data_IF_693776634141
#
_entry.id   IF_693776634141
#
_cell.length_a   1.000
_cell.length_b   1.000
_cell.length_c   1.000
_cell.angle_alpha   90.00
_cell.angle_beta   90.00
_cell.angle_gamma   90.00
#
_symmetry.space_group_name_H-M   'P 1'
#
loop_
_entity.id
_entity.type
_entity.pdbx_description
1 polymer ?
#
# COMPACT_ATOMS: atom_id res chain seq x y z
N UNK A 1 10.44 30.03 49.28
CA UNK A 1 11.89 30.46 49.87
C UNK A 1 12.22 29.64 51.67
N UNK A 2 13.38 29.25 51.57
CA UNK A 2 14.17 28.60 52.83
C UNK A 2 13.08 27.18 53.12
N UNK A 3 12.37 26.66 52.39
CA UNK A 3 11.64 25.99 52.62
C UNK A 3 10.09 26.30 53.01
N UNK A 4 10.22 27.83 53.19
CA UNK A 4 8.70 28.12 53.07
C UNK A 4 8.04 28.14 51.85
N UNK A 5 6.93 28.11 52.03
CA UNK A 5 5.81 28.23 50.87
C UNK A 5 5.22 29.52 50.24
N UNK A 6 5.66 30.43 49.94
CA UNK A 6 5.27 31.74 49.43
C UNK A 6 3.86 32.21 48.93
N UNK A 7 2.96 33.04 49.25
CA UNK A 7 1.60 33.37 49.08
C UNK A 7 1.60 34.09 47.89
N UNK A 8 1.01 34.00 46.94
CA UNK A 8 0.72 35.54 45.73
C UNK A 8 0.19 36.39 46.18
N UNK A 9 0.28 37.38 46.08
CA UNK A 9 -0.19 38.99 46.36
C UNK A 9 -0.10 39.20 48.04
N UNK A 10 0.48 38.26 48.58
CA UNK A 10 1.02 38.63 49.67
C UNK A 10 2.34 38.61 50.24
N UNK A 11 3.21 37.91 49.82
CA UNK A 11 4.66 37.46 49.97
C UNK A 11 5.23 37.84 48.54
N UNK A 12 4.73 38.15 47.35
CA UNK A 12 4.89 38.11 46.09
C UNK A 12 3.79 38.94 45.15
N UNK A 13 4.41 39.16 44.08
CA UNK A 13 3.34 39.59 43.33
C UNK A 13 4.26 39.22 41.68
N UNK A 14 3.50 38.53 40.75
CA UNK A 14 3.76 38.19 38.75
C UNK A 14 3.43 38.97 38.37
N UNK A 15 4.43 39.62 37.45
CA UNK A 15 3.84 40.32 35.92
C UNK A 15 3.94 40.11 35.03
N UNK A 16 3.48 39.68 34.17
CA UNK A 16 3.62 38.44 32.88
C UNK A 16 3.53 39.74 31.72
N UNK A 17 4.46 39.51 30.87
CA UNK A 17 4.98 40.22 29.77
C UNK A 17 4.80 39.69 28.31
N UNK A 18 4.15 39.62 27.86
CA UNK A 18 4.25 38.66 26.47
C UNK A 18 5.09 39.69 25.51
N UNK A 19 5.40 38.99 24.14
CA UNK A 19 6.23 39.55 23.05
C UNK A 19 6.06 38.42 22.26
N UNK A 20 6.83 38.96 20.86
CA UNK A 20 6.89 37.69 20.05
C UNK A 20 7.83 37.12 19.45
N UNK A 21 8.86 37.28 20.92
CA UNK A 21 9.65 36.28 21.31
C UNK A 21 9.59 35.77 21.99
N UNK A 22 8.51 35.42 23.17
CA UNK A 22 8.53 34.81 23.79
C UNK A 22 7.64 35.28 25.41
N UNK A 23 7.18 34.67 26.48
CA UNK A 23 6.57 35.04 27.63
C UNK A 23 8.13 35.12 28.64
N UNK A 24 7.82 36.33 29.44
CA UNK A 24 8.67 36.64 30.47
C UNK A 24 7.90 37.06 31.93
N UNK A 25 8.40 36.45 32.73
CA UNK A 25 7.44 36.47 34.31
C UNK A 25 8.42 37.05 35.41
N UNK A 26 7.93 38.48 35.69
CA UNK A 26 8.69 39.19 37.06
C UNK A 26 7.78 38.76 38.04
N UNK A 27 9.38 38.01 38.83
CA UNK A 27 8.32 38.44 40.19
C UNK A 27 8.68 38.96 41.11
N UNK A 28 8.04 39.90 41.88
CA UNK A 28 8.26 40.52 42.71
C UNK A 28 8.36 40.40 44.03
N UNK A 29 9.11 40.44 44.90
CA UNK A 29 9.25 40.12 46.23
C UNK A 29 8.17 41.36 47.17
N UNK A 30 7.23 41.56 48.00
CA UNK A 30 6.34 42.17 48.87
C UNK A 30 6.30 41.80 50.35
N UNK A 31 5.95 42.85 50.43
CA UNK A 31 5.81 42.71 52.47
C UNK A 31 7.30 42.44 53.28
N UNK A 32 7.44 41.01 53.97
CA UNK A 32 9.07 40.86 53.93
C UNK A 32 9.88 40.16 53.07
N UNK A 33 9.55 40.42 52.47
CA UNK A 33 9.89 40.17 50.79
C UNK A 33 10.69 41.08 49.77
N UNK A 34 11.68 40.83 49.91
CA UNK A 34 12.32 42.35 48.95
C UNK A 34 13.08 41.32 47.97
N UNK A 35 13.50 42.23 46.33
CA UNK A 35 13.70 41.85 45.56
C UNK A 35 13.25 41.26 44.48
N UNK A 36 13.39 40.98 43.20
CA UNK A 36 13.20 40.48 41.74
C UNK A 36 13.91 39.36 41.35
N UNK A 37 12.92 38.29 40.92
CA UNK A 37 13.47 37.49 39.73
C UNK A 37 12.51 37.34 38.76
N UNK A 38 13.09 37.45 37.63
CA UNK A 38 12.91 37.46 35.91
C UNK A 38 13.24 35.73 35.87
N UNK A 39 12.10 35.06 35.18
CA UNK A 39 11.98 33.89 34.87
C UNK A 39 11.59 34.62 32.83
N UNK A 40 12.91 34.78 31.90
CA UNK A 40 12.76 35.13 30.43
C UNK A 40 13.15 34.04 30.10
N UNK A 41 12.60 33.70 28.56
CA UNK A 41 12.66 33.07 27.82
C UNK A 41 11.95 31.52 28.05
N UNK A 42 10.34 32.26 28.48
CA UNK A 42 8.77 30.83 28.18
C UNK A 42 8.96 31.37 26.70
N UNK A 43 9.26 30.61 25.90
CA UNK A 43 9.10 30.75 24.49
C UNK A 43 7.69 29.99 24.12
N UNK A 44 6.66 30.41 23.81
CA UNK A 44 5.43 29.95 22.97
C UNK A 44 5.71 29.18 21.77
N UNK A 45 7.18 28.50 21.74
CA UNK A 45 7.53 28.14 20.72
C UNK A 45 6.86 26.72 20.53
N UNK A 46 6.39 25.70 21.71
CA UNK A 46 5.30 24.77 22.00
C UNK A 46 4.33 24.90 21.50
N UNK A 47 3.11 26.54 21.28
CA UNK A 47 2.10 26.65 20.80
C UNK A 47 2.48 26.39 19.53
N UNK A 48 3.61 27.46 18.97
CA UNK A 48 3.63 28.27 17.78
C UNK A 48 3.73 26.99 17.02
N UNK A 49 4.78 25.59 17.58
CA UNK A 49 4.59 24.45 16.82
C UNK A 49 3.50 23.48 16.26
N UNK A 50 2.30 23.55 17.60
CA UNK A 50 0.80 23.08 17.86
C UNK A 50 0.40 23.80 16.30
N UNK A 51 1.07 24.94 15.93
CA UNK A 51 -0.07 25.73 15.25
C UNK A 51 0.30 25.81 14.11
N UNK A 52 1.26 25.12 13.69
CA UNK A 52 2.50 25.23 12.50
C UNK A 52 1.50 24.36 11.34
N UNK A 53 1.93 24.85 10.38
CA UNK A 53 1.40 24.78 8.82
C UNK A 53 2.07 23.51 8.49
N UNK A 54 1.18 22.55 8.14
CA UNK A 54 1.63 21.38 7.45
C UNK A 54 1.15 21.07 6.56
N UNK A 55 1.92 20.66 5.28
CA UNK A 55 2.00 20.16 3.72
C UNK A 55 2.35 19.13 3.63
N UNK A 56 1.44 18.48 3.32
CA UNK A 56 1.93 16.93 2.90
C UNK A 56 1.69 16.50 1.12
N UNK A 57 2.47 15.65 1.24
CA UNK A 57 2.77 15.44 -0.15
C UNK A 57 1.39 14.25 -0.94
N UNK A 58 1.25 14.40 -2.05
CA UNK A 58 0.87 13.23 -2.74
C UNK A 58 1.09 11.25 -2.64
N UNK A 59 0.15 10.34 -1.81
CA UNK A 59 0.87 9.22 -1.38
C UNK A 59 0.09 8.35 -2.25
N UNK A 60 0.24 7.27 -2.52
CA UNK A 60 -0.80 6.04 -3.08
C UNK A 60 0.09 4.84 -2.81
N UNK A 61 -0.86 4.26 -2.65
CA UNK A 61 -1.18 2.84 -2.16
C UNK A 61 0.17 1.92 -3.29
N UNK A 62 1.05 1.13 -2.30
CA UNK A 62 2.19 0.52 -2.84
C UNK A 62 2.35 -0.66 -2.50
N UNK A 63 1.28 -1.16 -1.23
CA UNK A 63 1.70 -2.63 -0.58
C UNK A 63 2.38 -2.31 0.74
N UNK A 64 3.22 -1.23 1.51
CA UNK A 64 3.90 -1.46 2.09
C UNK A 64 2.91 0.28 3.44
N UNK A 65 3.65 0.16 4.39
CA UNK A 65 3.30 1.42 5.29
C UNK A 65 3.81 2.31 4.72
N UNK A 66 3.12 3.84 4.47
CA UNK A 66 3.73 4.77 3.74
C UNK A 66 4.26 5.72 4.52
N UNK A 67 5.61 6.79 4.39
CA UNK A 67 5.37 7.69 5.54
C UNK A 67 5.45 8.83 4.39
N UNK A 68 4.73 9.87 4.53
CA UNK A 68 4.62 10.89 3.34
C UNK A 68 5.70 12.15 3.03
N UNK A 69 6.44 13.01 2.49
CA UNK A 69 6.51 13.80 2.61
C UNK A 69 6.00 14.97 3.00
N UNK A 70 6.50 16.09 3.90
CA UNK A 70 6.07 16.97 4.48
C UNK A 70 6.69 18.06 4.41
N UNK A 71 5.86 19.59 4.72
CA UNK A 71 6.98 20.50 4.55
C UNK A 71 6.24 20.75 6.00
N UNK A 72 6.44 21.48 7.17
CA UNK A 72 6.32 21.88 8.20
C UNK A 72 6.92 23.98 8.24
N UNK A 73 5.75 24.76 8.84
CA UNK A 73 5.93 25.87 8.70
C UNK A 73 5.46 26.87 9.31
N UNK A 74 6.33 27.22 10.84
CA UNK A 74 5.82 28.07 11.64
C UNK A 74 6.12 29.78 11.01
N UNK A 75 5.38 30.41 10.66
CA UNK A 75 4.77 31.63 9.98
C UNK A 75 5.63 31.49 8.46
N UNK A 76 6.87 32.08 8.40
CA UNK A 76 7.74 32.30 7.44
C UNK A 76 8.54 31.23 7.23
N UNK A 77 9.16 30.52 8.55
CA UNK A 77 10.05 29.49 8.61
C UNK A 77 9.94 28.05 8.59
N UNK A 78 10.60 27.65 7.63
CA UNK A 78 10.35 25.99 7.00
C UNK A 78 11.46 25.38 7.76
N UNK A 79 10.93 24.33 9.00
CA UNK A 79 11.53 23.50 9.76
C UNK A 79 12.27 22.42 9.42
N UNK A 80 12.89 21.83 9.93
CA UNK A 80 14.11 20.48 9.05
C UNK A 80 13.65 19.83 9.56
N UNK A 81 13.27 18.63 9.11
CA UNK A 81 13.44 17.24 9.61
C UNK A 81 14.63 16.74 9.91
N UNK A 82 14.72 16.09 11.48
CA UNK A 82 15.16 15.32 11.97
C UNK A 82 16.28 16.15 12.94
N UNK A 83 16.29 18.23 12.87
CA UNK A 83 16.91 19.02 13.51
C UNK A 83 15.37 19.38 14.63
N UNK A 84 14.65 19.72 13.77
CA UNK A 84 13.19 20.49 15.01
C UNK A 84 11.92 19.97 15.24
N UNK A 85 11.86 18.68 13.97
CA UNK A 85 10.77 17.55 14.31
C UNK A 85 11.10 16.48 13.75
N UNK A 86 10.60 15.17 14.16
CA UNK A 86 10.81 13.83 13.58
C UNK A 86 9.30 13.49 12.97
N UNK A 87 9.16 12.79 11.90
CA UNK A 87 8.03 12.35 11.76
C UNK A 87 7.63 11.31 11.76
N UNK A 88 6.43 10.32 11.95
CA UNK A 88 5.77 9.21 12.24
C UNK A 88 4.38 9.01 11.61
N UNK A 89 3.88 8.02 11.41
CA UNK A 89 2.71 7.83 10.62
C UNK A 89 1.87 6.45 11.03
N UNK A 90 0.67 6.72 11.25
CA UNK A 90 0.09 5.52 11.47
C UNK A 90 -1.31 5.13 10.45
N UNK A 91 -1.66 4.26 10.76
CA UNK A 91 -2.94 3.79 9.77
C UNK A 91 -3.06 3.87 8.25
N UNK A 92 -1.23 3.66 7.95
CA UNK A 92 -0.68 4.20 6.62
C UNK A 92 -0.51 3.40 6.25
N UNK A 93 -1.13 2.16 5.95
CA UNK A 93 -0.46 0.81 5.35
C UNK A 93 -1.40 0.45 3.69
N UNK A 94 -2.79 1.07 4.04
CA UNK A 94 -3.79 0.84 3.39
C UNK A 94 -4.55 2.18 1.89
N UNK A 95 -5.27 2.11 1.26
CA UNK A 95 -5.89 3.25 0.71
C UNK A 95 -7.40 3.67 1.79
N UNK A 96 -6.67 5.01 1.97
CA UNK A 96 -7.53 5.66 2.42
C UNK A 96 -7.40 6.82 3.61
N UNK A 97 -7.82 7.01 5.08
CA UNK A 97 -7.45 8.39 5.24
C UNK A 97 -6.08 7.47 6.43
N UNK A 98 -4.97 8.20 6.23
CA UNK A 98 -3.97 8.01 7.65
C UNK A 98 -3.76 9.27 8.20
N UNK A 99 -2.91 9.13 9.06
CA UNK A 99 -2.36 10.08 10.22
C UNK A 99 -0.91 9.74 10.26
N UNK A 100 -0.70 11.29 10.08
CA UNK A 100 0.56 11.35 10.35
C UNK A 100 0.80 12.38 11.37
N UNK A 101 2.22 12.17 12.19
CA UNK A 101 2.61 12.63 13.99
C UNK A 101 4.00 13.35 13.75
N UNK A 102 3.85 14.72 13.75
CA UNK A 102 5.06 15.62 13.86
C UNK A 102 5.42 15.68 15.23
N UNK A 103 6.22 15.22 15.60
CA UNK A 103 7.14 15.47 17.07
C UNK A 103 8.29 16.20 16.98
N UNK A 104 8.30 17.08 17.71
CA UNK A 104 8.91 18.65 17.97
C UNK A 104 10.16 18.04 18.47
N UNK A 105 11.31 18.61 18.41
CA UNK A 105 12.74 18.55 18.80
C UNK A 105 13.65 19.43 18.96
N UNK A 106 14.51 19.31 19.71
CA UNK A 106 15.32 20.65 20.14
C UNK A 106 14.61 21.89 20.72
N UNK A 107 14.29 22.90 20.51
CA UNK A 107 13.15 23.87 20.84
C UNK A 107 12.09 23.56 21.09
N UNK A 108 11.75 22.95 20.34
CA UNK A 108 10.30 22.33 20.05
C UNK A 108 9.96 21.16 20.63
N UNK A 109 11.09 20.84 21.73
CA UNK A 109 11.04 19.49 22.57
C UNK A 109 9.78 19.34 23.19
N UNK A 110 8.72 17.93 22.89
CA UNK A 110 7.33 18.08 24.01
C UNK A 110 6.41 18.48 23.04
N UNK A 111 6.69 19.42 22.11
CA UNK A 111 5.15 19.43 21.35
C UNK A 111 5.00 18.13 20.10
N UNK A 112 3.43 18.37 20.20
CA UNK A 112 3.05 17.01 19.02
C UNK A 112 2.31 17.82 18.12
N UNK A 113 2.06 17.66 16.60
CA UNK A 113 1.42 18.10 15.46
C UNK A 113 0.55 16.98 14.77
N UNK A 114 -0.75 16.58 15.14
CA UNK A 114 -1.41 15.29 14.43
C UNK A 114 -2.15 16.20 12.67
N UNK A 115 -1.74 15.78 11.79
CA UNK A 115 -2.88 15.96 10.34
C UNK A 115 -2.78 14.68 9.97
N UNK A 116 -4.16 14.26 9.44
CA UNK A 116 -4.60 13.71 8.34
C UNK A 116 -3.85 13.62 7.16
N UNK A 117 -3.58 12.68 6.13
CA UNK A 117 -3.80 12.51 4.50
C UNK A 117 -4.16 11.65 4.34
N UNK A 118 -4.55 11.34 2.72
CA UNK A 118 -5.43 10.59 2.01
C UNK A 118 -4.34 9.91 1.58
N UNK A 119 -4.23 8.53 1.35
CA UNK A 119 -3.33 6.84 0.60
C UNK A 119 -4.22 6.54 -0.80
N UNK A 120 -4.04 7.80 -1.95
CA UNK A 120 -4.87 7.44 -2.79
C UNK A 120 -5.01 5.04 -3.09
N UNK A 121 -5.73 4.80 -3.76
CA UNK A 121 -5.42 3.69 -4.50
C UNK A 121 -4.71 3.52 -5.72
N UNK A 122 -4.24 2.43 -5.66
CA UNK A 122 -3.14 2.64 -7.05
C UNK A 122 -4.32 1.83 -8.16
N UNK A 123 -3.83 1.98 -8.91
CA UNK A 123 -4.15 1.61 -10.40
C UNK A 123 -4.04 -0.06 -10.62
N UNK A 124 -5.20 -0.57 -11.05
CA UNK A 124 -4.91 -2.13 -11.27
C UNK A 124 -3.79 -2.22 -12.75
N UNK A 125 -3.97 -1.33 -13.49
CA UNK A 125 -3.65 -1.38 -14.73
C UNK A 125 -2.16 -1.32 -14.38
N UNK A 126 -1.09 -1.15 -13.19
CA UNK A 126 -0.24 -1.32 -12.84
C UNK A 126 0.15 -2.74 -12.14
N UNK A 127 -0.69 -3.78 -12.31
CA UNK A 127 -0.38 -4.89 -11.80
C UNK A 127 -0.25 -5.58 -12.86
N UNK A 128 0.64 -7.12 -12.91
CA UNK A 128 0.52 -7.64 -14.15
C UNK A 128 -0.74 -8.88 -13.96
N UNK A 129 -0.65 -9.18 -15.09
CA UNK A 129 -1.76 -10.18 -15.13
C UNK A 129 -1.70 -11.60 -16.01
N UNK A 130 -1.71 -12.69 -15.11
CA UNK A 130 -1.25 -13.57 -16.44
C UNK A 130 -2.25 -15.04 -16.02
N UNK A 131 -2.77 -15.68 -17.36
CA UNK A 131 -3.76 -16.67 -17.32
C UNK A 131 -2.73 -17.85 -17.89
N UNK A 132 -4.10 -18.83 -17.78
CA UNK A 132 -3.69 -20.39 -18.05
C UNK A 132 -4.51 -20.38 -19.69
N UNK A 133 -3.90 -20.83 -20.70
CA UNK A 133 -4.62 -21.05 -21.76
C UNK A 133 -5.53 -22.84 -21.92
N UNK A 134 -6.64 -22.09 -21.91
CA UNK A 134 -7.69 -23.03 -22.14
C UNK A 134 -8.08 -24.22 -23.46
N UNK A 135 -8.35 -25.31 -23.24
CA UNK A 135 -8.78 -26.25 -24.62
C UNK A 135 -10.11 -25.36 -24.93
N UNK A 136 -10.25 -25.33 -26.44
CA UNK A 136 -11.48 -25.41 -26.93
C UNK A 136 -12.43 -26.47 -26.82
N UNK A 137 -13.86 -26.10 -25.92
CA UNK A 137 -14.57 -27.29 -25.76
C UNK A 137 -16.32 -26.97 -27.03
N UNK A 138 -16.03 -26.03 -27.72
CA UNK A 138 -17.42 -25.35 -28.41
C UNK A 138 -18.33 -24.79 -27.50
N UNK A 139 -17.80 -24.32 -26.49
CA UNK A 139 -19.01 -23.46 -25.73
C UNK A 139 -17.68 -22.45 -25.36
N UNK A 140 -18.29 -21.67 -24.23
CA UNK A 140 -17.70 -20.36 -23.60
C UNK A 140 -16.40 -20.79 -22.60
N UNK A 141 -15.06 -20.60 -22.50
CA UNK A 141 -14.27 -20.72 -21.67
C UNK A 141 -13.50 -19.85 -21.01
N UNK A 142 -13.38 -19.82 -19.94
CA UNK A 142 -12.88 -18.84 -18.63
C UNK A 142 -11.88 -19.40 -18.35
N UNK A 143 -10.43 -18.40 -18.03
CA UNK A 143 -9.61 -18.28 -17.52
C UNK A 143 -9.43 -17.75 -16.32
N UNK A 144 -9.07 -18.52 -15.08
CA UNK A 144 -8.78 -17.79 -13.92
C UNK A 144 -7.54 -16.72 -13.91
N UNK A 145 -7.58 -15.32 -13.82
CA UNK A 145 -6.54 -14.33 -13.78
C UNK A 145 -5.61 -14.87 -12.67
N UNK A 146 -4.63 -15.03 -12.43
CA UNK A 146 -3.61 -14.68 -11.38
C UNK A 146 -2.70 -13.16 -11.70
N UNK A 147 -3.13 -12.22 -10.56
CA UNK A 147 -3.27 -10.43 -10.26
C UNK A 147 -2.14 -10.05 -9.36
N UNK A 148 -0.86 -10.19 -10.13
CA UNK A 148 0.04 -9.25 -8.75
C UNK A 148 0.50 -7.95 -9.47
N UNK A 149 0.89 -7.73 -7.80
CA UNK A 149 1.51 -6.01 -7.77
C UNK A 149 2.35 -6.04 -6.52
N UNK A 150 3.31 -5.19 -7.14
CA UNK A 150 4.98 -5.44 -6.52
C UNK A 150 5.49 -6.75 -6.26
N UNK A 151 5.49 -8.46 -6.88
CA UNK A 151 5.23 -9.11 -6.09
C UNK A 151 4.28 -9.81 -5.70
N UNK A 152 3.52 -9.20 -5.02
CA UNK A 152 2.24 -9.75 -4.26
C UNK A 152 1.52 -10.11 -5.25
N UNK A 153 0.73 -11.87 -5.12
CA UNK A 153 -0.28 -11.95 -5.91
C UNK A 153 -1.46 -11.08 -5.10
N UNK A 154 -2.38 -10.71 -5.65
CA UNK A 154 -3.49 -10.06 -5.43
C UNK A 154 -4.96 -10.67 -4.97
N UNK A 155 -5.83 -10.69 -4.03
CA UNK A 155 -6.94 -11.71 -4.00
C UNK A 155 -8.15 -11.12 -4.52
N UNK A 156 -8.92 -11.87 -4.97
CA UNK A 156 -9.76 -11.73 -5.69
C UNK A 156 -11.23 -12.01 -4.59
N UNK A 157 -11.93 -10.65 -5.23
CA UNK A 157 -13.07 -10.43 -3.94
C UNK A 157 -12.87 -9.18 -2.86
N UNK A 158 -11.42 -9.00 -3.26
CA UNK A 158 -10.63 -8.18 -1.75
C UNK A 158 -9.96 -7.00 -2.17
N UNK A 159 -9.14 -7.31 -3.13
CA UNK A 159 -8.27 -6.78 -4.13
C UNK A 159 -9.08 -5.79 -5.61
N UNK A 160 -9.78 -7.37 -6.31
CA UNK A 160 -10.10 -7.20 -7.48
C UNK A 160 -11.52 -7.58 -7.44
N UNK A 161 -11.94 -7.99 -8.74
CA UNK A 161 -13.26 -9.00 -9.09
C UNK A 161 -12.87 -8.58 -10.59
N UNK A 162 -13.42 -9.61 -11.53
CA UNK A 162 -13.62 -10.19 -12.52
C UNK A 162 -14.83 -9.17 -12.80
N UNK A 163 -14.81 -8.46 -13.94
CA UNK A 163 -15.72 -7.64 -14.69
C UNK A 163 -16.20 -7.93 -16.03
N UNK A 164 -15.70 -9.17 -16.31
CA UNK A 164 -15.92 -9.75 -17.83
C UNK A 164 -14.90 -10.57 -18.52
N UNK A 165 -15.13 -11.36 -19.18
CA UNK A 165 -14.67 -12.04 -20.87
C UNK A 165 -14.90 -11.57 -21.99
N UNK A 166 -14.17 -11.75 -22.69
CA UNK A 166 -14.61 -11.36 -24.34
C UNK A 166 -13.86 -12.36 -25.28
N UNK A 167 -14.02 -12.41 -25.97
CA UNK A 167 -13.73 -13.79 -26.78
C UNK A 167 -13.54 -14.95 -26.55
N UNK A 168 -14.35 -15.73 -25.84
CA UNK A 168 -14.30 -17.40 -24.98
C UNK A 168 -14.62 -17.90 -25.91
N UNK A 169 -15.26 -18.01 -27.25
CA UNK A 169 -16.10 -19.20 -27.49
C UNK A 169 -15.38 -19.77 -28.90
N UNK A 170 -14.14 -18.91 -29.53
CA UNK A 170 -13.43 -20.06 -30.05
C UNK A 170 -11.93 -19.74 -30.03
N UNK A 171 -11.39 -20.41 -30.98
CA UNK A 171 -9.67 -20.87 -30.75
C UNK A 171 -9.05 -19.41 -31.36
N UNK A 172 -8.18 -18.53 -30.54
CA UNK A 172 -7.54 -17.77 -30.55
C UNK A 172 -7.61 -17.01 -29.62
N UNK A 173 -7.32 -16.06 -28.92
CA UNK A 173 -6.91 -15.09 -27.90
C UNK A 173 -8.07 -14.31 -27.15
N UNK A 174 -8.74 -14.70 -26.20
CA UNK A 174 -9.51 -14.06 -25.36
C UNK A 174 -9.10 -13.15 -24.23
N UNK A 175 -9.96 -12.43 -23.54
CA UNK A 175 -9.80 -11.62 -22.60
C UNK A 175 -10.25 -11.18 -21.59
N UNK A 176 -10.03 -11.26 -20.55
CA UNK A 176 -10.22 -11.24 -19.21
C UNK A 176 -10.29 -9.60 -18.58
N UNK A 177 -11.28 -9.01 -18.20
CA UNK A 177 -11.24 -7.67 -17.57
C UNK A 177 -11.11 -7.63 -15.76
N UNK A 178 -10.81 -7.12 -15.49
CA UNK A 178 -10.45 -7.02 -13.97
C UNK A 178 -10.59 -5.62 -13.48
N UNK A 179 -11.39 -5.80 -12.46
CA UNK A 179 -11.50 -4.03 -12.01
C UNK A 179 -11.08 -4.47 -10.57
N UNK A 180 -10.07 -3.22 -10.00
CA UNK A 180 -9.65 -2.94 -8.88
C UNK A 180 -10.89 -2.84 -7.70
N UNK A 181 -10.91 -2.65 -6.51
CA UNK A 181 -11.42 -2.92 -5.27
C UNK A 181 -10.22 -2.45 -4.08
N UNK A 182 -11.02 -2.00 -3.13
CA UNK A 182 -10.17 -1.49 -1.63
C UNK A 182 -8.63 -0.41 -2.19
N UNK A 183 -7.96 -1.25 -1.97
CA UNK A 183 -6.56 -0.73 -2.35
C UNK A 183 -5.81 -0.55 -3.91
N UNK A 184 -7.06 -0.95 -4.54
CA UNK A 184 -7.01 -0.78 -5.90
C UNK A 184 -8.19 -0.26 -6.59
N UNK A 185 -8.16 0.54 -8.11
CA UNK A 185 -8.69 1.58 -8.73
C UNK A 185 -8.38 0.82 -9.94
N UNK A 186 -10.26 1.75 -10.91
CA UNK A 186 -9.96 1.54 -12.32
C UNK A 186 -9.98 -0.01 -12.91
N UNK A 187 -9.36 -0.12 -14.22
CA UNK A 187 -9.60 -1.75 -15.09
C UNK A 187 -8.12 -2.17 -15.52
N UNK A 188 -8.33 -3.53 -15.67
CA UNK A 188 -7.15 -4.03 -16.31
C UNK A 188 -7.39 -4.79 -17.17
N UNK A 189 -6.73 -5.33 -17.98
CA UNK A 189 -7.05 -6.78 -19.12
C UNK A 189 -5.96 -8.03 -19.05
N UNK A 190 -6.03 -9.14 -19.16
CA UNK A 190 -5.33 -9.86 -19.26
C UNK A 190 -5.86 -10.88 -20.11
N UNK A 191 -5.01 -11.68 -20.77
CA UNK A 191 -5.30 -12.43 -21.82
C UNK A 191 -4.74 -13.83 -21.92
N UNK A 192 -5.36 -14.77 -22.41
CA UNK A 192 -5.01 -16.31 -22.78
C UNK A 192 -5.27 -16.63 -24.29
N UNK A 193 -5.27 -17.74 -24.43
CA UNK A 193 -5.56 -18.41 -25.34
C UNK A 193 -6.18 -19.09 -25.33
N UNK A 194 -7.47 -19.67 -26.73
CA UNK A 194 -8.01 -20.91 -26.57
C UNK A 194 -7.33 -21.56 -27.60
N UNK A 195 -6.95 -23.35 -27.17
CA UNK A 195 -6.11 -23.62 -28.03
C UNK A 195 -6.79 -24.73 -28.60
N UNK A 196 -6.92 -25.68 -29.82
CA UNK A 196 -7.76 -26.48 -30.03
C UNK A 196 -7.01 -27.49 -29.37
N UNK A 197 -8.34 -28.47 -29.05
CA UNK A 197 -7.91 -29.82 -28.41
C UNK A 197 -6.66 -30.44 -28.98
N UNK A 198 -5.93 -31.15 -28.54
CA UNK A 198 -5.14 -32.37 -28.99
C UNK A 198 -5.95 -33.18 -29.78
N UNK A 199 -5.59 -33.80 -30.99
CA UNK A 199 -6.14 -35.55 -31.06
C UNK A 199 -6.02 -36.55 -30.35
N UNK A 200 -6.73 -37.18 -30.04
CA UNK A 200 -6.22 -38.12 -28.93
C UNK A 200 -4.99 -39.36 -29.04
N UNK A 201 -5.16 -39.17 -30.04
CA UNK A 201 -3.33 -39.87 -30.87
C UNK A 201 -2.24 -38.65 -30.22
N UNK A 202 -2.13 -37.83 -30.35
CA UNK A 202 -1.34 -36.72 -29.83
C UNK A 202 -0.98 -36.42 -28.79
N UNK A 203 -2.25 -36.26 -27.90
CA UNK A 203 -2.17 -36.67 -26.30
C UNK A 203 -1.87 -38.24 -25.65
N UNK A 204 -1.99 -39.26 -26.17
CA UNK A 204 -1.47 -40.34 -25.91
C UNK A 204 -0.06 -40.89 -26.64
N UNK A 205 0.34 -40.14 -27.64
CA UNK A 205 1.76 -40.09 -28.16
C UNK A 205 2.83 -39.14 -26.99
N UNK A 206 2.37 -38.04 -26.56
CA UNK A 206 3.01 -36.89 -25.58
C UNK A 206 2.90 -37.81 -24.16
N UNK A 207 2.36 -38.55 -23.97
CA UNK A 207 2.09 -38.86 -22.49
C UNK A 207 2.59 -40.33 -22.49
N UNK A 208 2.61 -41.28 -23.43
CA UNK A 208 3.65 -41.95 -23.45
C UNK A 208 5.15 -41.51 -23.86
N UNK A 209 5.40 -40.45 -24.90
CA UNK A 209 7.31 -39.50 -24.52
C UNK A 209 6.83 -39.70 -23.14
N UNK A 210 6.36 -38.90 -22.46
CA UNK A 210 6.77 -38.85 -20.65
C UNK A 210 7.10 -39.85 -19.92
N UNK A 211 6.25 -40.93 -20.11
CA UNK A 211 6.55 -41.78 -19.46
C UNK A 211 7.37 -43.02 -19.79
N UNK A 212 7.78 -42.59 -20.91
CA UNK A 212 9.16 -43.77 -21.38
C UNK A 212 10.69 -42.79 -21.54
N UNK A 213 10.68 -41.54 -20.93
CA UNK A 213 11.95 -40.73 -21.10
C UNK A 213 13.32 -41.19 -21.82
N UNK A 214 12.41 -40.94 -22.75
CA UNK A 214 13.34 -41.59 -24.19
C UNK A 214 14.10 -43.04 -24.45
N UNK A 215 13.49 -43.85 -23.51
CA UNK A 215 13.78 -45.37 -23.97
C UNK A 215 12.38 -45.93 -24.41
N UNK A 216 11.90 -45.63 -25.95
CA UNK A 216 11.18 -45.97 -26.81
C UNK A 216 11.73 -47.45 -27.32
N UNK A 217 11.59 -47.96 -27.11
CA UNK A 217 11.40 -49.59 -28.41
C UNK A 217 10.40 -49.69 -29.25
N UNK A 218 11.39 -49.24 -30.55
CA UNK A 218 10.06 -48.97 -32.02
C UNK A 218 9.20 -50.11 -32.11
N UNK A 219 9.72 -51.17 -31.18
CA UNK A 219 8.46 -51.93 -31.58
C UNK A 219 7.44 -52.42 -30.36
N UNK A 220 7.72 -51.09 -29.64
CA UNK A 220 5.95 -51.34 -28.62
C UNK A 220 5.41 -49.99 -29.25
N UNK A 221 6.12 -48.91 -30.33
CA UNK A 221 5.47 -47.80 -30.39
C UNK A 221 4.52 -48.76 -31.75
N UNK A 222 5.25 -50.07 -33.02
CA UNK A 222 4.50 -50.00 -34.02
C UNK A 222 3.51 -51.25 -33.30
N UNK A 223 3.32 -51.68 -32.51
CA UNK A 223 2.35 -52.80 -31.74
C UNK A 223 1.28 -51.94 -31.33
N UNK A 224 1.68 -50.21 -30.64
CA UNK A 224 0.61 -49.97 -30.34
C UNK A 224 -0.20 -48.96 -31.28
N UNK A 225 0.54 -48.44 -32.07
CA UNK A 225 -0.17 -48.27 -33.21
C UNK A 225 -1.07 -48.77 -34.13
N UNK A 226 -0.55 -50.29 -34.26
CA UNK A 226 -1.36 -51.35 -35.31
C UNK A 226 -2.31 -51.34 -34.31
N UNK A 227 -2.66 -51.51 -33.01
CA UNK A 227 -3.95 -51.85 -32.44
C UNK A 227 -4.40 -50.98 -32.34
N UNK A 228 -4.41 -49.67 -32.41
CA UNK A 228 -5.19 -48.21 -32.56
C UNK A 228 -5.60 -48.51 -33.81
N UNK A 229 -4.75 -48.67 -35.06
CA UNK A 229 -5.56 -48.41 -36.36
C UNK A 229 -6.32 -49.67 -36.47
N UNK A 230 -6.12 -51.08 -35.77
CA UNK A 230 -7.26 -51.74 -36.23
C UNK A 230 -8.43 -51.47 -35.56
N UNK A 231 -8.36 -50.71 -33.87
CA UNK A 231 -9.79 -50.86 -33.45
C UNK A 231 -10.45 -49.31 -34.42
N UNK A 232 -9.88 -48.30 -34.67
CA UNK A 232 -10.16 -47.55 -35.37
C UNK A 232 -11.40 -48.03 -36.52
N UNK A 233 -10.70 -48.92 -37.51
CA UNK A 233 -11.43 -49.96 -39.08
C UNK A 233 -12.30 -50.48 -38.23
N UNK A 234 -12.78 -51.51 -37.11
CA UNK A 234 -13.34 -52.08 -36.49
C UNK A 234 -14.82 -50.88 -36.09
N UNK A 235 -14.61 -50.17 -35.59
CA UNK A 235 -15.17 -49.07 -35.39
C UNK A 235 -16.02 -48.88 -36.58
N UNK A 236 -15.80 -48.47 -37.60
CA UNK A 236 -16.57 -47.84 -39.15
C UNK A 236 -16.83 -48.55 -39.86
N UNK A 237 -16.49 -50.07 -39.42
CA UNK A 237 -17.23 -51.27 -40.11
C UNK A 237 -18.67 -51.91 -39.50
N UNK A 238 -19.37 -51.15 -38.07
CA UNK A 238 -19.98 -51.52 -37.70
C UNK A 238 -20.99 -50.26 -37.52
#
# INVERSE_FOLDING_TARGET
YDGVLLTQDKDYKVAVTESTTGVSAVITGIGNYGGTATISGISNELEAFENAVVTIGKVTYNGTAQLPSVTVKIGSVTLKSGTDYILSAYDNTNAGTATAVITGKGKYEGAEKKTQFKIAPAAISSASISCEDQIYTGQGVTAQPVVTFNGKTLALGVDYYISGYSNIVNVGTATVTVKGKGNFTGTAKGTFRIVKQDNMETLVKKRLDEMMEGKWDRKIYDFWHSYQLGKYYNTLLT
#
